data_IF_026639088739
#
_entry.id   IF_026639088739
#
_cell.length_a   1.000
_cell.length_b   1.000
_cell.length_c   1.000
_cell.angle_alpha   90.00
_cell.angle_beta   90.00
_cell.angle_gamma   90.00
#
_symmetry.space_group_name_H-M   'P 1'
#
loop_
_entity.id
_entity.type
_entity.pdbx_description
1 polymer ?
#
# COMPACT_ATOMS: atom_id res chain seq x y z
N UNK A 1 4.23 6.24 -43.59
CA UNK A 1 4.83 6.99 -42.57
C UNK A 1 5.32 6.27 -41.86
N UNK A 2 6.49 6.27 -41.04
CA UNK A 2 7.16 6.01 -40.11
C UNK A 2 6.87 6.18 -38.67
N UNK A 3 6.33 5.27 -37.88
CA UNK A 3 6.31 5.29 -36.40
C UNK A 3 7.15 5.85 -35.51
N UNK A 4 6.77 7.18 -35.59
CA UNK A 4 7.93 7.94 -34.32
C UNK A 4 8.35 6.88 -33.44
N UNK A 5 9.72 6.65 -33.36
CA UNK A 5 10.17 5.59 -32.19
C UNK A 5 10.24 6.83 -30.58
N UNK A 6 9.44 6.41 -30.27
CA UNK A 6 9.34 7.29 -29.05
C UNK A 6 10.15 6.87 -28.16
N UNK A 7 11.24 7.56 -27.97
CA UNK A 7 12.78 6.90 -27.07
C UNK A 7 11.95 7.25 -25.38
N UNK A 8 12.04 5.72 -25.13
CA UNK A 8 11.72 5.30 -23.74
C UNK A 8 12.69 5.73 -22.56
N UNK A 9 12.71 6.48 -21.76
CA UNK A 9 14.11 6.14 -19.94
C UNK A 9 14.68 4.88 -20.26
N UNK A 10 15.37 4.69 -19.95
CA UNK A 10 16.07 3.40 -19.60
C UNK A 10 15.61 2.78 -18.59
N UNK A 11 14.25 3.18 -17.51
CA UNK A 11 13.57 2.29 -17.16
C UNK A 11 12.21 1.43 -18.01
N UNK A 12 12.13 2.39 -19.03
CA UNK A 12 11.31 1.74 -20.25
C UNK A 12 9.54 2.12 -19.43
N UNK A 13 9.48 3.13 -18.35
CA UNK A 13 8.29 3.48 -18.39
C UNK A 13 7.67 4.53 -19.38
N UNK A 14 6.31 4.51 -19.46
CA UNK A 14 5.99 5.58 -19.92
C UNK A 14 5.60 6.63 -18.93
N UNK A 15 5.76 8.47 -19.41
CA UNK A 15 5.41 9.49 -17.92
C UNK A 15 4.29 9.21 -17.17
N UNK A 16 3.40 8.24 -17.27
CA UNK A 16 1.71 7.61 -17.16
C UNK A 16 2.41 7.07 -16.12
N UNK A 17 3.26 5.85 -16.60
CA UNK A 17 3.41 4.64 -15.53
C UNK A 17 4.35 5.27 -14.07
N UNK A 18 5.28 6.22 -14.69
CA UNK A 18 6.30 6.06 -14.03
C UNK A 18 5.03 7.50 -12.67
N UNK A 19 4.13 8.34 -13.07
CA UNK A 19 3.52 8.88 -12.56
C UNK A 19 2.66 8.09 -11.64
N UNK A 20 2.31 6.89 -11.67
CA UNK A 20 1.41 6.18 -10.94
C UNK A 20 2.66 5.71 -9.95
N UNK A 21 3.61 5.05 -10.06
CA UNK A 21 4.32 4.67 -9.49
C UNK A 21 5.09 5.77 -8.27
N UNK A 22 5.00 7.00 -8.81
CA UNK A 22 5.80 7.99 -7.64
C UNK A 22 4.71 8.23 -6.61
N UNK A 23 3.26 8.17 -7.23
CA UNK A 23 2.29 8.41 -6.12
C UNK A 23 2.08 7.02 -5.32
N UNK A 24 2.22 5.64 -5.63
CA UNK A 24 2.73 5.00 -4.93
C UNK A 24 3.79 4.55 -3.57
N UNK A 25 4.51 5.06 -4.08
CA UNK A 25 5.97 5.85 -3.18
C UNK A 25 5.63 6.56 -2.17
N UNK A 26 4.63 7.71 -2.78
CA UNK A 26 4.51 8.60 -1.72
C UNK A 26 3.52 8.34 -0.81
N UNK A 27 2.38 7.39 -1.30
CA UNK A 27 1.73 6.90 0.27
C UNK A 27 1.89 5.86 0.84
N UNK A 28 2.98 5.20 0.17
CA UNK A 28 3.70 4.01 0.99
C UNK A 28 4.74 4.73 2.12
N UNK A 29 5.51 5.89 1.75
CA UNK A 29 5.72 6.42 2.83
C UNK A 29 5.32 7.11 4.00
N UNK A 30 3.96 7.50 3.50
CA UNK A 30 3.45 8.24 4.23
C UNK A 30 2.30 7.56 5.88
N UNK A 31 2.53 5.72 5.19
CA UNK A 31 2.32 5.06 5.69
C UNK A 31 3.27 4.77 6.95
N UNK A 32 4.53 4.62 6.33
CA UNK A 32 5.11 4.51 7.62
C UNK A 32 5.45 5.19 8.76
N UNK A 33 5.67 6.38 7.73
CA UNK A 33 5.57 7.93 9.22
C UNK A 33 4.04 7.60 10.25
N UNK A 34 3.07 7.16 9.69
CA UNK A 34 2.09 7.29 10.67
C UNK A 34 1.85 5.71 11.16
N UNK A 35 2.37 5.40 10.62
CA UNK A 35 3.17 3.58 11.67
C UNK A 35 3.70 3.70 12.78
N UNK A 36 5.06 4.70 12.28
CA UNK A 36 6.10 5.52 13.92
C UNK A 36 5.24 5.82 14.65
N UNK A 37 4.67 7.19 14.31
CA UNK A 37 4.07 7.86 15.36
C UNK A 37 3.19 7.70 16.23
N UNK A 38 2.57 5.75 15.71
CA UNK A 38 1.38 4.97 16.65
C UNK A 38 2.49 4.83 17.37
N UNK A 39 3.80 3.72 17.20
CA UNK A 39 5.06 3.34 17.56
C UNK A 39 5.24 4.15 19.16
N UNK A 40 5.60 5.23 18.62
CA UNK A 40 5.95 6.58 19.56
C UNK A 40 4.70 6.73 20.97
N UNK A 41 3.84 7.36 20.33
CA UNK A 41 2.84 7.59 20.86
C UNK A 41 1.62 7.11 21.09
N UNK A 42 1.68 6.05 20.32
CA UNK A 42 -0.08 5.20 21.01
C UNK A 42 -1.14 5.42 19.56
N UNK A 43 -2.06 4.33 19.40
CA UNK A 43 -3.32 4.61 18.20
C UNK A 43 -3.98 5.40 19.01
N UNK A 44 -4.37 5.80 20.16
CA UNK A 44 -5.62 6.35 20.15
C UNK A 44 -5.23 8.13 20.52
N UNK A 45 -3.63 8.32 20.48
CA UNK A 45 -2.99 9.47 20.45
C UNK A 45 -3.37 10.82 19.41
N UNK A 46 -4.04 12.01 20.06
CA UNK A 46 -4.00 13.14 19.03
C UNK A 46 -3.16 14.08 18.97
N UNK A 47 -2.72 14.68 17.75
CA UNK A 47 -1.87 15.77 17.52
C UNK A 47 -2.22 16.66 18.84
N UNK A 48 -1.28 17.66 19.29
CA UNK A 48 -1.86 18.93 20.70
C UNK A 48 -2.64 19.83 19.54
N UNK A 49 -2.63 20.33 18.22
CA UNK A 49 -2.93 21.04 17.27
C UNK A 49 -4.50 20.50 16.63
N UNK A 50 -4.56 19.35 16.96
CA UNK A 50 -6.10 18.61 16.13
C UNK A 50 -6.52 17.51 17.06
N UNK A 51 -7.13 17.56 18.06
CA UNK A 51 -7.60 16.76 19.32
C UNK A 51 -8.75 15.77 18.62
N UNK A 52 -9.21 16.28 17.62
CA UNK A 52 -10.20 15.48 16.77
C UNK A 52 -9.87 13.94 16.16
N UNK A 53 -8.57 14.01 16.02
CA UNK A 53 -8.52 13.13 14.66
C UNK A 53 -7.09 12.37 15.37
N UNK A 54 -7.25 10.97 15.49
CA UNK A 54 -6.59 10.34 16.24
C UNK A 54 -5.33 9.56 15.33
N UNK A 55 -3.93 9.05 15.55
CA UNK A 55 -3.32 7.99 15.10
C UNK A 55 -3.85 7.01 14.00
N UNK A 56 -5.12 6.74 15.21
CA UNK A 56 -6.04 5.91 14.26
C UNK A 56 -6.62 6.12 12.98
N UNK A 57 -7.54 7.24 13.07
CA UNK A 57 -7.57 7.76 12.00
C UNK A 57 -6.69 8.15 10.64
N UNK A 58 -5.91 8.33 11.27
CA UNK A 58 -4.57 8.61 9.84
C UNK A 58 -3.91 7.18 9.58
N UNK A 59 -3.98 6.26 10.39
CA UNK A 59 -3.86 5.01 9.80
C UNK A 59 -4.60 4.57 8.08
N UNK A 60 -6.17 4.72 9.34
CA UNK A 60 -6.97 4.19 8.10
C UNK A 60 -7.02 5.23 6.68
N UNK A 61 -6.51 6.37 6.80
CA UNK A 61 -6.46 7.34 5.83
C UNK A 61 -4.90 6.96 5.41
N UNK A 62 -4.30 6.87 5.68
CA UNK A 62 -3.12 6.28 5.14
C UNK A 62 -2.73 4.93 4.34
N UNK A 63 -3.74 4.26 4.83
CA UNK A 63 -3.97 2.51 4.21
C UNK A 63 -5.09 2.67 3.22
N UNK A 64 -5.83 3.30 3.58
CA UNK A 64 -6.61 3.57 2.32
C UNK A 64 -6.02 4.23 1.03
N UNK A 65 -5.49 5.25 1.03
CA UNK A 65 -4.64 6.06 0.27
C UNK A 65 -3.16 5.14 -0.49
N UNK A 66 -3.06 3.87 0.51
CA UNK A 66 -1.53 2.94 -0.70
C UNK A 66 -3.00 1.84 -1.31
N UNK A 67 -4.35 1.80 -1.09
CA UNK A 67 -4.95 0.99 -1.50
C UNK A 67 -5.59 1.54 -2.81
N UNK A 68 -5.38 2.88 -2.46
CA UNK A 68 -6.59 3.56 -4.14
C UNK A 68 -4.72 4.06 -5.12
N UNK A 69 -3.78 3.61 -4.22
CA UNK A 69 -3.02 4.17 -5.48
C UNK A 69 -2.58 1.75 -6.01
N UNK A 70 -2.50 1.42 -5.19
CA UNK A 70 -2.65 0.01 -5.44
C UNK A 70 -3.65 -0.12 -7.17
N UNK A 71 -5.01 0.04 -6.82
CA UNK A 71 -5.89 0.30 -7.74
C UNK A 71 -5.40 0.96 -9.31
N UNK A 72 -4.81 2.56 -8.84
CA UNK A 72 -3.87 2.69 -9.83
C UNK A 72 -2.88 1.74 -10.75
N UNK A 73 -2.20 0.98 -9.97
CA UNK A 73 -1.43 0.50 -10.35
C UNK A 73 -1.58 -0.89 -11.71
N UNK A 74 -2.75 -1.72 -10.73
CA UNK A 74 -3.43 -3.03 -11.72
C UNK A 74 -4.11 -1.86 -12.82
N UNK A 75 -4.88 -0.82 -12.48
CA UNK A 75 -5.33 -0.24 -14.18
C UNK A 75 -4.63 0.09 -14.88
N UNK A 76 -3.42 0.26 -14.87
CA UNK A 76 -2.09 0.65 -15.80
C UNK A 76 -1.87 -0.21 -16.20
N UNK A 77 -2.38 -1.73 -16.08
CA UNK A 77 -1.40 -2.98 -15.96
C UNK A 77 0.01 -3.44 -15.87
N UNK A 78 0.20 -2.32 -14.49
CA UNK A 78 1.63 -2.69 -14.29
C UNK A 78 1.51 -3.68 -13.00
N UNK A 79 0.60 -4.15 -12.53
CA UNK A 79 0.50 -5.54 -11.90
C UNK A 79 -1.15 -6.37 -11.78
N UNK A 80 -0.96 -7.43 -11.01
CA UNK A 80 -2.16 -8.15 -11.81
C UNK A 80 -3.00 -8.64 -10.68
N UNK A 81 -4.25 -7.74 -10.44
CA UNK A 81 -4.60 -7.96 -9.03
C UNK A 81 -4.93 -9.73 -8.24
N UNK A 82 -4.94 -10.84 -9.25
CA UNK A 82 -5.41 -11.98 -8.89
C UNK A 82 -3.77 -12.38 -7.87
N UNK A 83 -2.45 -11.89 -8.65
CA UNK A 83 -1.24 -12.09 -8.08
C UNK A 83 -1.31 -11.38 -6.81
N UNK A 84 -1.53 -9.89 -6.71
CA UNK A 84 -1.32 -9.72 -5.89
C UNK A 84 -2.33 -9.89 -4.20
N UNK A 85 -3.52 -10.70 -4.48
CA UNK A 85 -4.09 -11.70 -4.05
C UNK A 85 -3.45 -12.74 -3.33
N UNK A 86 -2.84 -13.29 -4.16
CA UNK A 86 -2.11 -14.59 -3.99
C UNK A 86 -0.86 -14.55 -3.42
N UNK A 87 -0.07 -13.36 -3.21
CA UNK A 87 0.49 -12.90 -2.82
C UNK A 87 0.38 -12.71 -0.67
N UNK A 88 -1.14 -11.89 -1.06
CA UNK A 88 -1.04 -11.39 0.10
C UNK A 88 -1.75 -12.74 1.12
N UNK A 89 -2.58 -13.71 0.79
CA UNK A 89 -2.74 -14.55 1.24
C UNK A 89 -1.27 -15.46 1.56
N UNK A 90 -0.67 -15.56 0.58
CA UNK A 90 0.77 -16.12 1.27
C UNK A 90 1.27 -15.36 2.40
N UNK A 91 1.13 -14.37 2.42
CA UNK A 91 2.27 -13.49 3.36
C UNK A 91 1.52 -13.84 4.54
N UNK A 92 0.41 -14.04 4.70
CA UNK A 92 -1.01 -14.18 5.97
C UNK A 92 -0.26 -15.49 6.64
N UNK A 93 -0.72 -16.94 5.54
CA UNK A 93 0.23 -18.04 6.06
C UNK A 93 1.49 -18.02 6.44
N UNK A 94 2.65 -17.62 6.03
CA UNK A 94 3.85 -17.34 6.29
C UNK A 94 4.02 -16.97 7.73
N UNK A 95 3.44 -15.27 8.32
CA UNK A 95 3.40 -14.70 9.10
C UNK A 95 3.29 -15.42 10.25
N UNK A 96 2.71 -16.18 10.12
CA UNK A 96 2.41 -16.89 11.95
C UNK A 96 3.59 -17.47 12.13
N UNK A 97 4.55 -18.09 11.69
CA UNK A 97 5.85 -18.43 11.69
C UNK A 97 6.75 -17.67 12.85
N UNK A 98 6.60 -16.42 12.62
CA UNK A 98 7.40 -15.48 12.88
C UNK A 98 6.61 -14.32 14.38
N UNK A 99 5.79 -14.40 14.44
CA UNK A 99 5.01 -13.71 15.21
C UNK A 99 5.00 -14.14 16.65
N UNK A 100 5.22 -13.46 17.45
CA UNK A 100 5.21 -13.64 19.17
C UNK A 100 4.35 -13.57 20.03
N UNK A 101 3.29 -12.49 19.66
CA UNK A 101 2.36 -11.76 20.55
C UNK A 101 0.68 -11.35 19.46
N UNK A 102 0.56 -11.18 18.03
CA UNK A 102 -0.51 -11.46 17.69
C UNK A 102 -0.85 -12.79 17.19
N UNK A 103 -2.13 -13.09 16.72
CA UNK A 103 -2.12 -14.10 16.49
C UNK A 103 -2.93 -14.48 15.18
N UNK A 104 -2.20 -15.69 14.56
CA UNK A 104 -2.42 -15.54 13.04
C UNK A 104 -3.31 -14.94 12.44
N UNK A 105 -3.49 -14.51 11.33
CA UNK A 105 -4.54 -13.97 10.24
C UNK A 105 -4.50 -15.66 8.85
N UNK A 106 -6.30 -16.27 8.89
CA UNK A 106 -6.17 -16.98 7.67
C UNK A 106 -6.94 -16.73 6.75
N UNK A 107 -6.90 -16.09 5.66
CA UNK A 107 -7.85 -15.85 4.64
C UNK A 107 -8.39 -17.16 3.93
N UNK A 108 -9.87 -17.80 3.30
CA UNK A 108 -10.04 -18.61 2.47
C UNK A 108 -9.76 -18.26 1.10
N UNK A 109 -9.69 -19.21 0.40
CA UNK A 109 -9.80 -18.99 -0.90
C UNK A 109 -10.82 -17.91 -1.24
N UNK A 110 -10.71 -16.60 -1.95
CA UNK A 110 -11.92 -15.98 -2.19
C UNK A 110 -12.45 -14.90 -1.33
N UNK A 111 -12.32 -15.17 -0.13
CA UNK A 111 -12.81 -13.88 0.69
C UNK A 111 -12.15 -12.96 0.51
N UNK A 112 -12.02 -11.81 0.73
CA UNK A 112 -11.37 -10.70 1.16
C UNK A 112 -10.29 -10.77 1.69
N UNK A 113 -8.76 -10.39 1.93
CA UNK A 113 -7.79 -9.53 2.35
C UNK A 113 -7.79 -8.54 3.29
N UNK A 114 -9.14 -7.43 3.07
CA UNK A 114 -9.38 -6.30 3.89
C UNK A 114 -10.90 -6.52 3.82
#
# INVERSE_FOLDING_TARGET
MTPELVERPFNQLTPAEAEVLYILAEECGELVQVVTKILRHGLLSTHPECAQVTNRDLLEKEIGDVQGAIRMVCEANMADRGAIYLQARCKLARLGRWMHHARPVYVEPGDPIV
#
